data_IF_770069291530
#
_entry.id   IF_770069291530
#
_cell.length_a   1.000
_cell.length_b   1.000
_cell.length_c   1.000
_cell.angle_alpha   90.00
_cell.angle_beta   90.00
_cell.angle_gamma   90.00
#
_symmetry.space_group_name_H-M   'P 1'
#
loop_
_entity.id
_entity.type
_entity.pdbx_description
1 polymer ?
#
# COMPACT_ATOMS: atom_id res chain seq x y z
N UNK A 1 -15.28 -10.59 10.43
CA UNK A 1 -14.95 -11.31 11.26
C UNK A 1 -14.48 -10.91 12.35
N UNK A 2 -14.42 -11.48 13.63
CA UNK A 2 -14.21 -10.53 14.97
C UNK A 2 -13.81 -11.46 15.98
N UNK A 3 -13.12 -11.42 16.83
CA UNK A 3 -12.22 -12.34 17.80
C UNK A 3 -11.12 -11.50 18.13
N UNK A 4 -9.81 -12.21 19.26
CA UNK A 4 -8.95 -11.98 19.22
C UNK A 4 -8.28 -12.34 18.25
N UNK A 5 -6.51 -12.10 17.90
CA UNK A 5 -6.30 -12.48 16.86
C UNK A 5 -4.67 -11.80 16.99
N UNK A 6 -3.37 -12.20 16.65
CA UNK A 6 -2.47 -12.01 17.14
C UNK A 6 -2.04 -11.66 14.82
N UNK A 7 -1.60 -10.62 14.82
CA UNK A 7 -0.92 -9.99 13.51
C UNK A 7 0.36 -10.74 13.48
N UNK A 8 0.74 -11.53 12.31
CA UNK A 8 1.72 -12.16 12.25
C UNK A 8 2.60 -11.44 11.29
N UNK A 9 1.95 -11.12 10.16
CA UNK A 9 2.24 -10.20 9.31
C UNK A 9 1.27 -9.58 8.63
N UNK A 10 1.76 -8.53 8.15
CA UNK A 10 1.24 -7.44 7.23
C UNK A 10 1.69 -6.73 6.04
N UNK A 11 1.24 -6.68 4.97
CA UNK A 11 2.16 -6.42 3.85
C UNK A 11 1.15 -5.81 3.10
N UNK A 12 1.80 -4.86 1.83
CA UNK A 12 0.57 -4.16 1.04
C UNK A 12 1.57 -2.99 0.22
N UNK A 13 0.70 -2.49 -0.56
CA UNK A 13 1.14 -1.19 -0.80
C UNK A 13 0.06 -0.33 -1.26
N UNK A 14 0.81 1.06 -1.22
CA UNK A 14 -0.80 2.10 -1.18
C UNK A 14 0.07 3.70 -2.32
N UNK A 15 -0.58 4.17 -3.11
CA UNK A 15 -0.23 4.63 -4.11
C UNK A 15 -1.49 5.69 -3.80
N UNK A 16 -0.41 7.08 -3.64
CA UNK A 16 -1.58 7.96 -3.56
C UNK A 16 -1.67 8.88 -4.99
N UNK A 17 -3.59 8.74 -5.45
CA UNK A 17 -3.48 9.61 -6.91
C UNK A 17 -3.85 10.95 -6.48
N UNK A 18 -3.24 11.73 -6.74
CA UNK A 18 -3.71 13.10 -7.02
C UNK A 18 -4.51 13.44 -7.82
N UNK A 19 -5.67 13.88 -8.15
CA UNK A 19 -6.62 13.79 -9.02
C UNK A 19 -6.89 15.36 -8.24
N UNK A 20 -7.05 16.38 -9.46
CA UNK A 20 -7.27 17.79 -9.15
C UNK A 20 -8.09 18.48 -8.14
N UNK A 21 -9.11 17.74 -7.50
CA UNK A 21 -9.96 18.06 -6.49
C UNK A 21 -10.37 17.03 -5.24
N UNK A 22 -9.40 16.50 -5.79
CA UNK A 22 -9.38 15.08 -4.61
C UNK A 22 -8.50 14.23 -4.23
N UNK A 23 -7.69 13.72 -3.84
CA UNK A 23 -6.86 12.94 -3.16
C UNK A 23 -7.22 11.42 -2.71
N UNK A 24 -7.32 10.37 -3.81
CA UNK A 24 -7.60 9.10 -4.23
C UNK A 24 -6.13 8.31 -3.39
N UNK A 25 -7.00 7.40 -2.79
CA UNK A 25 -6.06 6.05 -2.64
C UNK A 25 -6.56 4.89 -2.94
N UNK A 26 -4.71 4.42 -3.52
CA UNK A 26 -5.20 3.11 -4.53
C UNK A 26 -4.45 2.13 -3.84
N UNK A 27 -4.56 0.32 -3.73
CA UNK A 27 -3.39 -0.43 -2.95
C UNK A 27 -4.39 -1.54 -2.55
N UNK A 28 -3.79 -1.87 -1.68
CA UNK A 28 -4.50 -3.31 -0.36
C UNK A 28 -3.28 -4.01 0.39
N UNK A 29 -4.14 -4.10 1.35
CA UNK A 29 -3.08 -4.86 2.73
C UNK A 29 -3.63 -6.64 2.27
N UNK A 30 -2.58 -7.06 2.64
CA UNK A 30 -2.61 -8.60 2.51
C UNK A 30 -1.93 -8.97 4.54
N UNK A 31 -2.65 -10.05 5.00
CA UNK A 31 -1.92 -9.93 6.44
C UNK A 31 -2.45 -11.65 6.32
N UNK A 32 -1.61 -11.96 7.69
CA UNK A 32 -1.46 -13.24 8.35
C UNK A 32 -1.94 -13.57 9.83
N UNK A 33 -2.80 -14.04 10.02
CA UNK A 33 -3.50 -13.47 12.30
C UNK A 33 -3.15 -14.88 12.22
N UNK A 34 -2.35 -15.40 13.24
CA UNK A 34 -2.73 -16.57 14.06
C UNK A 34 -3.95 -16.23 15.62
N UNK A 35 -4.86 -17.01 15.25
CA UNK A 35 -5.89 -17.42 16.83
C UNK A 35 -5.02 -18.09 17.79
N UNK A 36 -5.54 -17.96 18.89
CA UNK A 36 -5.44 -18.45 20.38
C UNK A 36 -5.54 -20.20 20.15
N UNK A 37 -6.38 -20.65 19.04
CA UNK A 37 -6.14 -22.11 18.99
C UNK A 37 -5.15 -22.48 17.83
N UNK A 38 -3.80 -21.99 18.05
CA UNK A 38 -2.54 -22.19 17.05
C UNK A 38 -3.09 -22.15 15.66
N UNK A 39 -4.41 -22.18 14.99
CA UNK A 39 -4.82 -21.64 13.57
C UNK A 39 -4.57 -20.28 12.92
N UNK A 40 -4.07 -20.66 11.49
CA UNK A 40 -3.29 -19.49 10.87
C UNK A 40 -4.91 -18.72 10.02
N UNK A 41 -4.91 -17.63 9.27
CA UNK A 41 -5.88 -17.06 8.36
C UNK A 41 -4.97 -16.16 7.49
N UNK A 42 -5.38 -16.33 6.50
CA UNK A 42 -4.74 -15.41 5.56
C UNK A 42 -5.49 -14.77 4.43
N UNK A 43 -5.45 -13.43 4.14
CA UNK A 43 -6.34 -12.49 2.97
C UNK A 43 -5.84 -11.50 2.83
N UNK A 44 -7.14 -10.90 1.92
CA UNK A 44 -7.07 -9.44 1.78
C UNK A 44 -7.54 -8.50 2.62
N UNK A 45 -7.16 -7.62 3.35
CA UNK A 45 -8.17 -6.77 4.31
C UNK A 45 -9.36 -5.94 3.36
N UNK A 46 -10.42 -6.26 2.50
CA UNK A 46 -11.47 -5.47 2.12
C UNK A 46 -11.57 -4.01 2.77
N UNK A 47 -11.89 -3.95 3.86
CA UNK A 47 -12.95 -2.75 4.57
C UNK A 47 -11.59 -2.22 5.55
N UNK A 48 -11.64 -2.26 6.74
CA UNK A 48 -11.00 -2.23 8.06
C UNK A 48 -10.85 -3.61 9.04
N UNK A 49 -9.38 -3.21 9.09
CA UNK A 49 -8.73 -4.22 10.33
C UNK A 49 -8.41 -3.05 11.30
N UNK A 50 -9.44 -3.81 12.99
CA UNK A 50 -8.67 -3.00 13.56
C UNK A 50 -8.18 -3.73 14.65
N UNK A 51 -7.23 -3.29 15.28
CA UNK A 51 -6.11 -3.33 15.96
C UNK A 51 -6.55 -3.30 17.67
N UNK A 52 -7.07 -4.34 18.25
CA UNK A 52 -6.84 -4.51 19.99
C UNK A 52 -6.28 -3.13 20.84
N UNK A 53 -4.76 -3.36 20.22
CA UNK A 53 -3.76 -2.54 21.09
C UNK A 53 -2.94 -1.72 19.95
N UNK A 54 -2.26 -0.37 20.13
CA UNK A 54 -1.70 -0.04 19.16
C UNK A 54 -0.57 -0.87 19.24
N UNK A 55 -0.24 -0.56 16.98
CA UNK A 55 0.76 -1.05 15.97
C UNK A 55 1.51 -0.10 15.73
N UNK A 56 3.18 -1.03 15.71
CA UNK A 56 4.00 0.12 14.94
C UNK A 56 3.85 -0.62 13.57
N UNK A 57 3.65 0.52 12.63
CA UNK A 57 4.11 -0.02 11.45
C UNK A 57 5.56 0.70 10.51
N UNK A 58 6.23 0.24 9.80
CA UNK A 58 7.28 0.66 8.97
C UNK A 58 6.34 1.00 7.73
N UNK A 59 6.62 2.13 6.84
CA UNK A 59 6.16 2.66 5.62
C UNK A 59 7.03 2.93 5.14
N UNK A 60 7.63 2.03 3.77
CA UNK A 60 8.31 2.97 2.40
C UNK A 60 7.45 3.62 1.61
N UNK A 61 8.28 4.88 1.58
CA UNK A 61 7.48 5.60 0.12
C UNK A 61 8.64 5.29 -0.90
N UNK A 62 8.13 5.33 -2.29
CA UNK A 62 8.95 5.26 -3.62
C UNK A 62 8.71 6.84 -4.21
N UNK A 63 9.74 7.56 -4.38
CA UNK A 63 9.58 8.90 -5.65
C UNK A 63 10.06 8.48 -6.43
N UNK A 64 9.70 8.44 -7.73
CA UNK A 64 10.41 8.29 -9.22
C UNK A 64 10.96 9.60 -9.41
N UNK A 65 11.93 9.82 -10.08
CA UNK A 65 12.67 10.59 -10.57
C UNK A 65 12.35 11.44 -11.56
N UNK A 66 11.82 12.55 -12.44
CA UNK A 66 11.60 13.03 -13.69
C UNK A 66 12.89 12.56 -14.64
N UNK A 67 13.15 11.80 -15.56
CA UNK A 67 13.97 11.72 -16.89
C UNK A 67 13.58 12.96 -17.25
N UNK A 68 14.54 13.86 -17.60
CA UNK A 68 14.79 14.75 -18.62
C UNK A 68 14.59 14.28 -19.95
N UNK A 69 13.54 15.50 -20.53
CA UNK A 69 13.08 14.77 -22.22
C UNK A 69 14.35 15.26 -22.78
N UNK A 70 14.58 14.06 -23.32
CA UNK A 70 15.54 14.41 -24.03
C UNK A 70 15.51 15.66 -25.12
N UNK A 71 16.34 16.34 -25.90
CA UNK A 71 16.45 17.52 -26.51
C UNK A 71 15.84 17.19 -27.48
N UNK A 72 14.64 17.20 -28.10
CA UNK A 72 14.56 17.66 -29.77
C UNK A 72 15.48 17.89 -30.65
N UNK A 73 16.24 17.39 -31.40
CA UNK A 73 17.01 17.77 -32.44
C UNK A 73 16.02 18.53 -33.33
N UNK A 74 16.41 20.25 -33.89
CA UNK A 74 16.23 20.81 -34.40
C UNK A 74 15.98 20.39 -35.86
N UNK A 75 14.58 19.84 -36.45
CA UNK A 75 13.98 19.50 -37.61
C UNK A 75 14.39 20.21 -38.58
N UNK A 76 16.39 19.93 -39.30
CA UNK A 76 16.64 20.70 -40.10
C UNK A 76 15.38 19.93 -41.50
N UNK A 77 14.73 20.78 -42.33
CA UNK A 77 14.18 20.77 -43.43
C UNK A 77 14.93 21.95 -44.22
N UNK A 78 15.95 21.27 -45.30
CA UNK A 78 16.02 21.68 -46.62
C UNK A 78 15.16 21.28 -47.73
#
# INVERSE_FOLDING_TARGET
MQGHYDIISLSGTLLLLDNNDSLGIMGGLSVLLSRPDGSNICGVVAEMLKASSPVELLVRRYIPKKEKPMPEEPSSTC
#
